data_IF_876432402342
#
_entry.id   IF_876432402342
#
_cell.length_a   1.000
_cell.length_b   1.000
_cell.length_c   1.000
_cell.angle_alpha   90.00
_cell.angle_beta   90.00
_cell.angle_gamma   90.00
#
_symmetry.space_group_name_H-M   'P 1'
#
loop_
_entity.id
_entity.type
_entity.pdbx_description
1 polymer ?
#
# COMPACT_ATOMS: atom_id res chain seq x y z
N UNK A 1 7.91 1.98 -14.49
CA UNK A 1 8.04 0.58 -13.65
C UNK A 1 7.99 0.59 -12.18
N UNK A 2 7.00 1.40 -11.97
CA UNK A 2 5.49 0.86 -11.05
C UNK A 2 6.42 -0.15 -9.71
N UNK A 3 6.78 1.62 -8.99
CA UNK A 3 6.84 1.48 -6.98
C UNK A 3 5.30 0.52 -6.34
N UNK A 4 4.63 0.50 -7.12
CA UNK A 4 2.97 0.58 -6.87
C UNK A 4 2.60 -1.25 -7.06
N UNK A 5 3.55 -1.82 -7.52
CA UNK A 5 3.34 -3.03 -7.62
C UNK A 5 4.00 -3.77 -6.36
N UNK A 6 5.37 -3.24 -6.12
CA UNK A 6 5.89 -4.04 -4.93
C UNK A 6 5.39 -3.76 -3.53
N UNK A 7 4.45 -2.70 -3.56
CA UNK A 7 3.62 -2.39 -2.23
C UNK A 7 2.26 -3.31 -2.75
N UNK A 8 1.89 -3.62 -3.32
CA UNK A 8 0.41 -4.24 -3.39
C UNK A 8 0.61 -5.78 -3.30
N UNK A 9 1.93 -6.71 -3.08
CA UNK A 9 2.31 -7.62 -3.44
C UNK A 9 2.02 -8.30 -1.44
N UNK A 10 1.36 -9.10 -0.71
CA UNK A 10 1.35 -9.37 1.19
C UNK A 10 2.33 -9.81 1.11
N UNK A 11 3.01 -10.76 0.17
CA UNK A 11 4.13 -11.56 0.45
C UNK A 11 5.82 -10.21 0.56
N UNK A 12 5.63 -9.39 0.12
CA UNK A 12 6.85 -8.81 0.08
C UNK A 12 6.69 -7.92 1.20
N UNK A 13 5.39 -7.12 2.03
CA UNK A 13 5.07 -6.77 3.08
C UNK A 13 5.74 -8.05 4.27
N UNK A 14 5.11 -9.24 3.81
CA UNK A 14 5.71 -10.36 5.60
C UNK A 14 6.90 -10.10 5.41
N UNK A 15 7.80 -10.43 4.26
CA UNK A 15 8.99 -10.55 4.02
C UNK A 15 10.12 -9.49 4.77
N UNK A 16 9.52 -8.23 4.41
CA UNK A 16 10.35 -7.02 4.45
C UNK A 16 10.00 -6.91 6.18
N UNK A 17 9.18 -6.63 6.60
CA UNK A 17 8.87 -7.25 8.24
C UNK A 17 9.42 -8.72 9.38
N UNK A 18 9.86 -9.11 8.48
CA UNK A 18 10.40 -10.51 8.46
C UNK A 18 12.07 -10.28 9.14
N UNK A 19 12.57 -9.79 7.91
CA UNK A 19 14.11 -9.88 7.13
C UNK A 19 14.70 -8.54 8.13
N UNK A 20 13.83 -7.35 7.72
CA UNK A 20 14.63 -6.23 8.45
C UNK A 20 15.01 -6.22 9.72
N UNK A 21 14.22 -6.86 10.41
CA UNK A 21 14.66 -6.76 12.13
C UNK A 21 15.79 -7.84 12.18
N UNK A 22 15.72 -8.78 11.27
CA UNK A 22 17.05 -10.01 12.03
C UNK A 22 18.21 -9.10 11.20
N UNK A 23 18.03 -8.42 10.28
CA UNK A 23 19.48 -7.61 9.43
C UNK A 23 19.64 -6.89 10.85
N UNK A 24 18.75 -6.12 11.37
CA UNK A 24 18.73 -5.08 12.54
C UNK A 24 19.38 -5.62 14.20
N UNK A 25 18.97 -6.94 13.96
CA UNK A 25 19.22 -7.00 14.87
C UNK A 25 20.88 -7.48 15.29
N UNK A 26 21.50 -7.98 13.52
CA UNK A 26 22.78 -8.55 13.45
C UNK A 26 23.65 -7.44 13.51
N UNK A 27 23.18 -6.33 12.96
CA UNK A 27 23.69 -4.68 13.11
C UNK A 27 24.21 -4.30 14.37
N UNK A 28 23.30 -4.04 14.63
CA UNK A 28 23.09 -3.82 16.41
C UNK A 28 24.18 -4.85 17.27
N UNK A 29 24.61 -6.21 17.22
CA UNK A 29 25.43 -7.30 17.60
C UNK A 29 26.24 -6.54 17.70
N UNK A 30 26.75 -6.32 15.97
CA UNK A 30 28.30 -5.85 15.78
C UNK A 30 28.74 -3.88 15.77
N UNK A 31 27.24 -3.63 16.12
CA UNK A 31 27.67 -1.98 16.63
C UNK A 31 28.23 -2.41 18.61
N UNK A 32 27.53 -2.92 18.68
CA UNK A 32 27.96 -3.29 20.25
C UNK A 32 29.74 -3.62 20.12
N UNK A 33 29.98 -4.53 19.73
CA UNK A 33 31.23 -5.26 19.21
C UNK A 33 32.01 -4.01 18.83
N UNK A 34 31.81 -2.81 18.04
CA UNK A 34 32.95 -1.65 17.60
C UNK A 34 32.65 -1.25 18.78
N UNK A 35 31.93 -1.00 19.48
CA UNK A 35 32.23 0.24 20.51
C UNK A 35 32.55 -0.80 21.90
N UNK A 36 33.14 -1.72 22.05
CA UNK A 36 33.47 -2.33 22.61
C UNK A 36 35.04 -2.46 22.92
N UNK A 37 35.82 -1.96 23.53
CA UNK A 37 37.04 -1.54 23.79
C UNK A 37 37.56 -2.13 25.54
N UNK A 38 38.51 -3.21 25.45
CA UNK A 38 38.83 -3.50 26.46
C UNK A 38 37.80 -4.35 27.28
N UNK A 39 37.00 -4.53 26.76
CA UNK A 39 35.89 -5.62 27.51
C UNK A 39 34.67 -4.14 28.14
N UNK A 40 34.68 -3.06 27.89
CA UNK A 40 33.57 -2.18 28.30
C UNK A 40 33.16 -1.26 27.17
N UNK A 41 31.67 -1.08 27.47
CA UNK A 41 31.22 -0.75 26.35
C UNK A 41 32.01 0.79 26.62
N UNK A 42 32.28 1.43 25.32
CA UNK A 42 32.67 2.99 25.25
C UNK A 42 31.56 3.76 24.76
N UNK A 43 30.54 3.97 25.32
CA UNK A 43 29.71 4.64 24.92
C UNK A 43 30.05 5.98 24.04
N UNK A 44 31.26 6.73 24.41
CA UNK A 44 31.94 7.90 23.40
C UNK A 44 32.55 7.83 22.46
N UNK A 45 32.14 6.66 22.58
CA UNK A 45 32.90 6.22 20.96
C UNK A 45 31.94 5.91 19.84
N UNK A 46 30.93 5.86 20.25
CA UNK A 46 29.53 5.42 18.89
C UNK A 46 29.63 6.20 18.14
N UNK A 47 29.40 7.37 17.95
CA UNK A 47 29.96 8.21 16.66
C UNK A 47 31.32 7.70 15.74
N UNK A 48 31.99 6.75 15.97
CA UNK A 48 33.53 6.35 15.41
C UNK A 48 32.74 5.32 14.55
N UNK A 49 31.84 4.16 15.31
CA UNK A 49 31.16 3.25 14.83
C UNK A 49 30.65 2.85 13.46
N UNK A 50 31.04 2.58 12.11
CA UNK A 50 30.63 2.45 11.06
C UNK A 50 29.10 2.25 11.11
N UNK A 51 28.94 1.02 12.14
CA UNK A 51 27.86 0.39 12.00
C UNK A 51 26.36 1.41 12.75
N UNK A 52 26.78 2.47 13.52
CA UNK A 52 25.95 3.23 14.00
C UNK A 52 25.12 4.03 12.64
N UNK A 53 26.16 4.61 11.60
CA UNK A 53 25.19 5.59 10.34
C UNK A 53 24.85 4.01 9.95
N UNK A 54 24.95 2.99 9.58
CA UNK A 54 24.34 1.86 8.97
C UNK A 54 22.84 1.44 9.62
N UNK A 55 22.59 1.68 10.87
CA UNK A 55 21.76 1.21 11.72
C UNK A 55 20.91 2.39 11.82
N UNK A 56 21.34 3.83 11.76
CA UNK A 56 20.46 5.66 11.43
C UNK A 56 20.29 5.88 9.93
N UNK A 57 20.99 4.74 9.26
CA UNK A 57 20.60 4.61 7.33
C UNK A 57 19.10 3.59 7.52
N UNK A 58 19.12 2.26 8.20
CA UNK A 58 17.95 1.31 8.56
C UNK A 58 17.09 1.94 9.05
N UNK A 59 17.09 2.68 9.59
CA UNK A 59 16.11 3.46 10.80
C UNK A 59 14.89 4.51 9.96
N UNK A 60 15.87 5.29 9.19
CA UNK A 60 15.46 6.10 7.88
C UNK A 60 14.33 5.31 6.57
N UNK A 61 14.96 4.22 6.31
CA UNK A 61 14.51 3.46 5.14
C UNK A 61 13.64 2.96 5.91
N UNK A 62 13.60 2.53 7.02
CA UNK A 62 12.27 1.72 8.00
C UNK A 62 11.38 2.59 8.12
N UNK A 63 11.30 4.21 8.35
CA UNK A 63 10.17 5.08 8.64
C UNK A 63 9.84 5.31 7.41
N UNK A 64 10.00 5.23 6.02
CA UNK A 64 9.94 5.87 5.28
C UNK A 64 8.96 4.43 4.37
N UNK A 65 9.26 3.36 4.33
CA UNK A 65 8.57 1.77 4.15
C UNK A 65 7.01 1.82 5.08
N UNK A 66 7.26 2.02 6.25
CA UNK A 66 5.97 2.14 7.33
C UNK A 66 5.28 2.98 6.66
N UNK A 67 5.70 4.52 7.01
CA UNK A 67 4.92 5.35 6.12
C UNK A 67 4.01 4.90 4.78
N UNK A 68 5.09 4.26 3.29
CA UNK A 68 4.41 4.34 2.46
C UNK A 68 3.44 3.16 2.91
N UNK A 69 3.26 2.04 3.62
CA UNK A 69 2.11 1.04 4.12
C UNK A 69 1.09 1.75 4.65
N UNK A 70 1.38 2.41 5.89
CA UNK A 70 -0.49 3.53 6.26
C UNK A 70 -0.82 3.74 5.35
N UNK A 71 0.28 4.93 4.45
CA UNK A 71 -0.54 5.84 3.68
C UNK A 71 -1.42 4.31 2.67
N UNK A 72 -1.00 3.56 2.14
CA UNK A 72 -1.44 2.24 1.11
C UNK A 72 -2.77 1.98 2.01
N UNK A 73 -2.92 1.72 3.33
CA UNK A 73 -3.75 1.05 4.14
C UNK A 73 -4.91 1.85 3.96
N UNK A 74 -4.62 3.25 4.50
CA UNK A 74 -5.30 4.19 4.89
C UNK A 74 -6.30 4.66 3.94
N UNK A 75 -6.00 4.17 2.87
CA UNK A 75 -6.32 4.26 1.30
C UNK A 75 -7.53 2.98 1.18
N UNK A 76 -7.08 1.92 1.46
CA UNK A 76 -8.03 0.79 1.68
C UNK A 76 -8.61 0.86 2.57
N UNK A 77 -8.26 1.20 3.79
CA UNK A 77 -9.51 1.18 4.75
C UNK A 77 -10.89 2.36 4.70
N UNK A 78 -10.01 3.44 3.58
CA UNK A 78 -11.19 4.11 3.10
C UNK A 78 -11.87 3.86 2.11
N UNK A 79 -11.70 2.48 1.51
CA UNK A 79 -12.61 1.39 0.30
C UNK A 79 -13.32 0.42 1.18
N UNK A 80 -12.81 0.34 3.03
CA UNK A 80 -14.22 -0.23 3.88
C UNK A 80 -14.68 0.23 4.01
N UNK A 81 -15.41 1.48 3.83
CA UNK A 81 -16.52 2.40 3.78
C UNK A 81 -17.43 1.86 3.05
N UNK A 82 -18.46 1.30 3.11
CA UNK A 82 -19.80 0.63 2.35
C UNK A 82 -20.09 2.03 1.30
N UNK A 83 -20.10 3.30 2.14
CA UNK A 83 -20.49 4.78 1.59
C UNK A 83 -19.55 5.06 0.12
N UNK A 84 -18.25 4.91 0.56
CA UNK A 84 -17.44 5.49 -0.12
C UNK A 84 -17.19 3.94 -1.35
N UNK A 85 -17.30 3.10 -0.95
CA UNK A 85 -17.47 2.10 -2.39
C UNK A 85 -18.39 1.95 -3.21
N UNK A 86 -19.83 2.79 -2.86
CA UNK A 86 -20.84 2.61 -3.35
C UNK A 86 -20.65 3.97 -4.02
N UNK A 87 -20.16 5.24 -3.86
CA UNK A 87 -19.75 6.25 -4.57
C UNK A 87 -18.77 6.35 -5.55
N UNK A 88 -17.72 5.68 -5.03
CA UNK A 88 -16.77 5.50 -6.25
C UNK A 88 -17.41 4.74 -7.12
N UNK A 89 -17.93 3.65 -7.31
CA UNK A 89 -18.72 2.67 -7.83
C UNK A 89 -19.66 3.93 -9.00
N UNK A 90 -20.49 4.17 -8.19
CA UNK A 90 -21.48 5.44 -8.90
C UNK A 90 -20.66 6.18 -9.81
N UNK A 91 -19.59 6.97 -9.41
CA UNK A 91 -18.59 8.09 -10.14
C UNK A 91 -18.03 7.29 -11.10
N UNK A 92 -17.49 5.91 -11.21
CA UNK A 92 -16.80 5.73 -11.96
C UNK A 92 -17.59 4.54 -13.62
N UNK A 93 -18.67 3.84 -13.04
CA UNK A 93 -19.33 2.81 -13.62
C UNK A 93 -20.59 3.84 -14.32
N UNK A 94 -21.19 4.94 -13.71
CA UNK A 94 -22.37 5.55 -14.22
C UNK A 94 -21.80 6.36 -15.64
N UNK A 95 -20.57 6.92 -15.39
CA UNK A 95 -20.54 7.53 -16.71
C UNK A 95 -20.05 6.68 -18.53
N UNK A 96 -19.46 5.51 -17.11
CA UNK A 96 -19.07 4.31 -18.78
C UNK A 96 -20.35 3.91 -19.02
N UNK A 97 -21.00 3.68 -17.96
CA UNK A 97 -22.36 2.82 -18.90
C UNK A 97 -23.10 4.17 -19.47
N UNK A 98 -23.57 5.25 -19.02
CA UNK A 98 -24.22 6.66 -19.88
C UNK A 98 -23.11 6.41 -21.24
N UNK A 99 -22.02 6.29 -21.40
CA UNK A 99 -21.33 6.41 -23.01
C UNK A 99 -21.82 5.27 -23.59
N UNK A 100 -22.32 3.81 -22.57
CA UNK A 100 -22.17 2.63 -23.82
C UNK A 100 -23.73 2.88 -23.38
N UNK A 101 -24.69 3.27 -23.10
CA UNK A 101 -26.24 3.42 -23.36
C UNK A 101 -26.12 4.59 -24.80
N UNK A 102 -25.36 5.42 -24.63
CA UNK A 102 -25.62 6.66 -25.67
C UNK A 102 -25.13 5.74 -27.00
N UNK A 103 -23.94 4.91 -27.13
CA UNK A 103 -23.44 4.40 -28.23
C UNK A 103 -24.75 3.49 -29.08
N UNK A 104 -25.03 2.50 -27.65
CA UNK A 104 -26.11 1.49 -27.64
C UNK A 104 -27.50 2.49 -28.58
N UNK A 105 -28.07 3.76 -28.27
CA UNK A 105 -28.91 4.26 -29.07
C UNK A 105 -28.35 4.75 -30.08
N UNK A 106 -27.22 5.39 -30.29
CA UNK A 106 -26.78 5.75 -31.50
C UNK A 106 -27.00 4.87 -32.46
N UNK A 107 -26.82 3.47 -32.07
CA UNK A 107 -26.69 2.53 -32.97
C UNK A 107 -27.74 1.54 -33.57
N UNK A 108 -29.21 2.49 -32.78
CA UNK A 108 -30.75 1.97 -33.07
C UNK A 108 -30.96 0.82 -32.23
N UNK A 109 -30.03 0.82 -31.54
CA UNK A 109 -30.40 -0.61 -30.75
C UNK A 109 -31.39 0.07 -29.16
N UNK A 110 -32.53 0.95 -29.45
CA UNK A 110 -32.79 1.58 -28.68
C UNK A 110 -34.10 0.24 -27.68
N UNK A 111 -34.60 -0.71 -28.95
CA UNK A 111 -35.69 -1.43 -28.16
C UNK A 111 -34.68 -2.84 -26.62
N UNK A 112 -33.87 -3.20 -26.58
CA UNK A 112 -33.06 -3.63 -26.25
C UNK A 112 -32.73 -2.85 -24.51
N UNK A 113 -32.50 -1.17 -25.13
CA UNK A 113 -32.34 -0.68 -23.89
C UNK A 113 -33.37 -0.65 -22.77
N UNK A 114 -34.87 -0.56 -23.43
CA UNK A 114 -36.08 -0.38 -22.34
C UNK A 114 -36.14 -1.70 -22.06
N UNK A 115 -35.82 -2.96 -22.51
CA UNK A 115 -36.36 -4.43 -21.73
C UNK A 115 -35.04 -4.37 -20.57
N UNK A 116 -33.43 -4.08 -20.99
CA UNK A 116 -32.49 -4.14 -19.66
C UNK A 116 -33.14 -3.04 -18.69
N UNK A 117 -33.69 -1.94 -18.87
CA UNK A 117 -34.06 -1.37 -17.52
C UNK A 117 -35.59 -1.55 -16.90
N UNK A 118 -36.26 -2.10 -17.07
CA UNK A 118 -37.51 -2.68 -16.83
C UNK A 118 -37.05 -3.97 -16.09
N UNK A 119 -36.23 -4.96 -16.33
CA UNK A 119 -35.44 -6.18 -15.97
C UNK A 119 -34.44 -5.11 -14.29
N UNK A 120 -33.76 -4.30 -14.84
CA UNK A 120 -33.52 -3.81 -13.61
C UNK A 120 -34.12 -2.87 -12.52
N UNK A 121 -35.42 -2.32 -13.00
CA UNK A 121 -36.21 -2.19 -12.18
C UNK A 121 -37.17 -3.24 -11.52
N UNK A 122 -36.98 -4.56 -11.94
CA UNK A 122 -37.82 -5.58 -11.61
C UNK A 122 -36.41 -6.03 -9.67
N UNK A 123 -35.69 -5.70 -10.52
CA UNK A 123 -34.57 -6.18 -9.26
C UNK A 123 -34.19 -5.23 -8.23
N UNK A 124 -34.73 -4.24 -8.47
CA UNK A 124 -34.53 -2.52 -7.34
C UNK A 124 -35.73 -2.73 -6.59
N UNK A 125 -36.50 -3.41 -6.56
CA UNK A 125 -37.97 -3.26 -5.77
C UNK A 125 -38.12 -4.24 -4.59
#
# INVERSE_FOLDING_TARGET
MSFKIITESPAWKTFFSSVLPIITGILSGIFVIEITIDGVIAWSSFFKATSFYVLVFVAICMYFYNKAIYLFENEISKFSDDEYCTAYIRSKCLPEAAEKYKTLIRNGNGGELKQAMDEMKKVLK
#
